data_IF_675721725089
#
_entry.id   IF_675721725089
#
_cell.length_a   1.000
_cell.length_b   1.000
_cell.length_c   1.000
_cell.angle_alpha   90.00
_cell.angle_beta   90.00
_cell.angle_gamma   90.00
#
_symmetry.space_group_name_H-M   'P 1'
#
loop_
_entity.id
_entity.type
_entity.pdbx_description
1 polymer ?
#
# COMPACT_ATOMS: atom_id res chain seq x y z
N UNK A 1 -41.15 22.69 -38.83
CA UNK A 1 -39.86 22.17 -37.59
C UNK A 1 -40.81 20.75 -37.52
N UNK A 2 -40.49 19.82 -37.67
CA UNK A 2 -40.81 18.21 -37.37
C UNK A 2 -40.33 17.06 -38.01
N UNK A 3 -39.70 15.94 -37.23
CA UNK A 3 -38.83 15.32 -37.72
C UNK A 3 -39.03 13.95 -38.74
N UNK A 4 -38.47 13.77 -39.60
CA UNK A 4 -38.83 12.61 -40.36
C UNK A 4 -37.79 11.28 -40.30
N UNK A 5 -38.13 10.62 -39.61
CA UNK A 5 -37.87 8.95 -39.31
C UNK A 5 -37.86 7.90 -40.32
N UNK A 6 -37.32 7.26 -40.41
CA UNK A 6 -37.54 6.06 -41.35
C UNK A 6 -37.16 5.86 -42.81
N UNK A 7 -36.26 5.72 -42.91
CA UNK A 7 -35.31 4.56 -43.94
C UNK A 7 -34.67 3.38 -43.57
N UNK A 8 -35.59 2.49 -43.73
CA UNK A 8 -35.77 1.60 -44.35
C UNK A 8 -34.93 0.24 -44.61
N UNK A 9 -35.23 -0.72 -43.84
CA UNK A 9 -34.39 -2.45 -43.77
C UNK A 9 -34.98 -2.51 -45.13
N UNK A 10 -33.67 -3.32 -45.32
CA UNK A 10 -34.22 -4.65 -46.70
C UNK A 10 -32.03 -5.07 -46.84
N UNK A 11 -31.72 -6.02 -47.54
CA UNK A 11 -32.47 -7.15 -47.42
C UNK A 11 -31.21 -8.44 -47.30
N UNK A 12 -31.79 -9.06 -47.25
CA UNK A 12 -30.47 -10.65 -47.90
C UNK A 12 -29.57 -11.25 -47.32
N UNK A 13 -30.31 -11.91 -45.94
CA UNK A 13 -30.00 -13.49 -46.41
C UNK A 13 -28.51 -13.76 -47.20
N UNK A 14 -27.45 -14.66 -46.55
CA UNK A 14 -27.70 -16.09 -47.02
C UNK A 14 -25.91 -16.32 -46.56
N UNK A 15 -26.06 -17.74 -45.68
CA UNK A 15 -25.50 -18.83 -44.93
C UNK A 15 -24.31 -19.04 -45.77
N UNK A 16 -23.08 -19.39 -45.37
CA UNK A 16 -22.50 -20.78 -46.22
C UNK A 16 -20.81 -20.77 -44.81
N UNK A 17 -21.46 -22.14 -44.05
CA UNK A 17 -19.93 -22.54 -43.24
C UNK A 17 -19.13 -22.77 -43.88
N UNK A 18 -17.72 -22.94 -44.23
CA UNK A 18 -17.12 -23.45 -44.76
C UNK A 18 -15.94 -23.81 -43.42
N UNK A 19 -15.55 -24.98 -42.89
CA UNK A 19 -14.82 -25.45 -42.12
C UNK A 19 -13.40 -26.14 -42.77
N UNK A 20 -12.55 -25.19 -41.83
CA UNK A 20 -10.98 -25.50 -42.67
C UNK A 20 -10.41 -26.24 -41.71
N UNK A 21 -9.60 -27.59 -41.15
CA UNK A 21 -9.13 -27.87 -39.95
C UNK A 21 -7.73 -27.51 -40.86
N UNK A 22 -6.43 -27.41 -40.02
CA UNK A 22 -5.13 -27.31 -40.27
C UNK A 22 -4.27 -26.81 -38.69
N UNK A 23 -4.32 -27.64 -37.79
CA UNK A 23 -2.94 -28.40 -37.31
C UNK A 23 -1.54 -27.50 -37.53
N UNK A 24 -1.29 -27.17 -36.53
CA UNK A 24 0.32 -27.33 -35.85
C UNK A 24 1.04 -26.69 -36.84
N UNK A 25 2.08 -25.76 -35.67
CA UNK A 25 3.40 -25.14 -35.39
C UNK A 25 4.05 -24.88 -34.39
N UNK A 26 4.25 -25.23 -33.08
CA UNK A 26 5.12 -24.10 -32.25
C UNK A 26 6.34 -24.01 -32.91
N UNK A 27 6.50 -22.54 -32.54
CA UNK A 27 8.19 -21.70 -32.49
C UNK A 27 7.97 -21.28 -30.98
N UNK A 28 8.95 -21.58 -30.12
CA UNK A 28 9.28 -21.35 -29.21
C UNK A 28 10.43 -20.32 -29.25
N UNK A 29 10.61 -19.11 -29.36
CA UNK A 29 11.79 -18.33 -29.03
C UNK A 29 11.69 -17.05 -28.33
N UNK A 30 12.39 -17.20 -27.44
CA UNK A 30 12.55 -16.43 -25.70
C UNK A 30 12.22 -15.31 -26.23
N UNK A 31 11.60 -14.90 -25.24
CA UNK A 31 11.76 -13.59 -24.38
C UNK A 31 12.17 -13.62 -23.14
N UNK A 32 13.36 -13.46 -22.52
CA UNK A 32 13.33 -12.58 -21.69
C UNK A 32 12.93 -11.72 -21.10
N UNK A 33 11.36 -11.43 -20.75
CA UNK A 33 10.64 -10.56 -20.18
C UNK A 33 11.23 -10.34 -18.73
N UNK A 34 11.79 -9.04 -18.62
CA UNK A 34 12.85 -8.02 -17.87
C UNK A 34 11.59 -8.27 -16.79
N UNK A 35 12.23 -9.04 -15.19
CA UNK A 35 11.21 -9.00 -14.37
C UNK A 35 11.28 -7.49 -13.54
N UNK A 36 10.42 -6.75 -13.86
CA UNK A 36 10.09 -5.34 -13.55
C UNK A 36 9.67 -5.41 -12.35
N UNK A 37 10.49 -5.45 -11.59
CA UNK A 37 10.52 -5.41 -10.33
C UNK A 37 9.94 -4.06 -9.61
N UNK A 38 8.59 -3.94 -10.22
CA UNK A 38 8.08 -2.57 -9.35
C UNK A 38 7.86 -3.18 -8.02
N UNK A 39 8.93 -2.02 -7.52
CA UNK A 39 8.86 -1.72 -6.14
C UNK A 39 7.75 -0.74 -5.72
N UNK A 40 6.87 -1.32 -5.64
CA UNK A 40 5.42 -0.52 -5.12
C UNK A 40 6.20 -0.55 -3.40
N UNK A 41 6.39 1.09 -4.00
CA UNK A 41 6.95 1.99 -2.80
C UNK A 41 5.01 2.63 -2.17
N UNK A 42 4.95 1.32 -0.94
CA UNK A 42 3.91 1.08 -0.08
C UNK A 42 3.52 2.40 0.47
N UNK A 43 2.52 3.43 -0.29
CA UNK A 43 2.05 4.52 0.06
C UNK A 43 1.30 3.94 1.44
N UNK A 44 2.32 4.60 2.72
CA UNK A 44 2.02 4.43 4.24
C UNK A 44 1.04 5.39 4.66
N UNK A 45 0.18 4.49 4.27
CA UNK A 45 -1.46 5.00 4.66
C UNK A 45 -1.48 6.15 6.31
N UNK A 46 -1.39 7.19 6.33
CA UNK A 46 -1.49 8.51 7.07
C UNK A 46 -2.05 7.57 8.36
N UNK A 47 -1.57 7.68 9.85
CA UNK A 47 -1.83 6.98 11.06
C UNK A 47 -3.47 7.34 11.33
N UNK A 48 -4.02 6.22 11.48
CA UNK A 48 -5.42 6.42 12.22
C UNK A 48 -4.86 6.37 13.96
N UNK A 49 -4.48 7.75 14.44
CA UNK A 49 -3.90 7.78 15.74
C UNK A 49 -5.19 7.68 16.78
N UNK A 50 -4.87 6.87 17.50
CA UNK A 50 -5.65 6.62 18.37
C UNK A 50 -5.30 6.44 19.99
N UNK A 51 -6.43 6.52 20.77
CA UNK A 51 -5.49 6.51 22.50
C UNK A 51 -4.99 5.64 23.08
N UNK A 52 -5.05 4.73 21.85
CA UNK A 52 -4.18 3.07 22.79
C UNK A 52 -3.29 2.25 21.37
N UNK A 53 -1.96 2.36 22.06
CA UNK A 53 -0.57 2.24 21.25
C UNK A 53 -1.19 0.79 20.11
N UNK A 54 -1.94 -0.13 20.66
CA UNK A 54 -2.21 -1.66 19.84
C UNK A 54 -2.83 -1.17 18.48
N UNK A 55 -3.32 -0.40 18.02
CA UNK A 55 -3.79 0.50 16.85
C UNK A 55 -3.00 1.09 15.61
N UNK A 56 -2.32 1.75 16.56
CA UNK A 56 -0.94 2.50 15.85
C UNK A 56 -0.06 1.26 15.48
N UNK A 57 0.03 0.36 16.27
CA UNK A 57 1.37 -0.75 15.93
C UNK A 57 1.07 -1.97 14.91
N UNK A 58 -0.33 -1.67 14.48
CA UNK A 58 -0.34 -2.27 13.15
C UNK A 58 0.55 -1.93 12.03
N UNK A 59 0.36 -0.55 12.14
CA UNK A 59 0.85 0.44 11.29
C UNK A 59 2.24 0.33 11.16
N UNK A 60 2.92 0.59 12.47
CA UNK A 60 4.13 0.78 12.58
C UNK A 60 4.48 0.08 14.17
N UNK A 61 5.31 -1.32 13.29
CA UNK A 61 4.92 -2.17 14.43
C UNK A 61 5.76 -1.85 15.90
N UNK A 62 6.84 -1.02 15.79
CA UNK A 62 7.73 -0.69 16.49
C UNK A 62 7.51 1.17 16.87
N UNK A 63 6.33 1.38 16.72
CA UNK A 63 6.11 2.89 17.09
C UNK A 63 6.83 3.45 16.07
N UNK A 64 6.65 5.16 16.65
CA UNK A 64 7.10 6.25 15.85
C UNK A 64 8.08 6.96 16.30
N UNK A 65 9.26 7.69 15.89
CA UNK A 65 10.01 8.15 16.76
C UNK A 65 10.46 9.37 15.68
N UNK A 66 11.13 10.61 16.72
CA UNK A 66 12.11 11.25 15.87
C UNK A 66 13.07 11.04 15.15
N UNK A 67 13.41 11.31 13.58
CA UNK A 67 14.98 11.42 13.40
C UNK A 67 15.96 10.80 13.94
N UNK A 68 16.31 11.19 15.04
CA UNK A 68 17.05 11.42 15.85
C UNK A 68 16.73 10.75 17.26
N UNK A 69 15.75 10.27 17.59
CA UNK A 69 15.03 9.77 19.02
C UNK A 69 15.81 8.37 18.39
N UNK A 70 16.09 8.24 20.33
CA UNK A 70 16.94 7.26 20.76
C UNK A 70 16.33 6.51 22.42
N UNK A 71 15.56 5.36 22.24
CA UNK A 71 14.85 4.54 23.05
C UNK A 71 15.52 4.91 24.45
N UNK A 72 14.94 5.48 25.64
CA UNK A 72 15.66 5.03 26.87
C UNK A 72 15.37 4.62 27.81
N UNK A 73 16.55 3.33 28.01
CA UNK A 73 16.20 2.12 28.25
C UNK A 73 16.45 2.96 30.00
N UNK A 74 15.16 3.04 30.90
CA UNK A 74 15.81 3.14 32.28
C UNK A 74 15.32 1.79 32.85
N UNK A 75 16.17 1.51 33.97
CA UNK A 75 15.86 0.77 34.90
C UNK A 75 16.35 -0.73 34.76
N UNK A 76 16.53 -1.62 35.42
CA UNK A 76 16.51 -3.41 35.24
C UNK A 76 14.92 -3.62 33.94
N UNK A 77 13.85 -2.95 33.89
CA UNK A 77 12.77 -3.61 33.43
C UNK A 77 12.70 -3.24 31.73
N UNK A 78 13.53 -2.59 31.54
CA UNK A 78 13.80 -2.65 29.91
C UNK A 78 15.66 -2.78 29.98
N UNK A 79 15.29 -3.86 29.14
CA UNK A 79 16.82 -4.73 29.26
C UNK A 79 17.42 -4.49 27.46
N UNK A 80 16.88 -3.70 26.34
CA UNK A 80 16.92 -3.76 25.31
C UNK A 80 16.19 -2.29 24.13
N UNK A 81 17.16 -1.30 24.14
CA UNK A 81 16.08 -0.59 23.30
C UNK A 81 15.52 -0.67 22.00
N UNK A 82 14.58 0.27 21.91
CA UNK A 82 13.39 -0.26 20.40
C UNK A 82 14.47 0.31 19.73
N UNK A 83 14.75 -0.07 18.46
CA UNK A 83 16.14 0.65 17.33
C UNK A 83 15.08 0.62 15.80
N UNK A 84 13.93 0.10 15.77
CA UNK A 84 13.66 -0.43 14.42
C UNK A 84 12.19 0.22 14.16
N UNK A 85 12.06 1.46 14.92
CA UNK A 85 10.96 2.38 14.66
C UNK A 85 10.93 3.32 13.57
N UNK A 86 9.82 3.50 13.21
CA UNK A 86 9.58 4.45 11.98
C UNK A 86 10.16 5.80 12.91
N UNK A 87 11.21 6.30 11.84
CA UNK A 87 11.73 7.37 11.75
C UNK A 87 10.96 8.48 11.12
N UNK A 88 10.68 9.25 11.75
CA UNK A 88 9.51 10.41 10.98
C UNK A 88 9.40 11.83 11.97
N UNK A 89 9.79 12.84 11.93
CA UNK A 89 9.05 13.81 12.68
C UNK A 89 7.74 13.81 12.47
N UNK A 90 7.86 14.09 11.41
CA UNK A 90 5.90 14.94 11.02
C UNK A 90 5.03 13.80 11.65
N UNK A 91 5.34 12.21 11.09
CA UNK A 91 4.27 11.39 11.85
C UNK A 91 4.16 11.56 13.63
N UNK A 92 5.61 11.51 14.21
CA UNK A 92 5.59 11.78 15.68
C UNK A 92 5.21 13.09 16.31
N UNK A 93 4.96 14.12 15.77
CA UNK A 93 4.32 15.37 15.97
C UNK A 93 3.15 15.25 15.90
N UNK A 94 2.38 14.19 14.75
CA UNK A 94 0.83 13.81 14.62
C UNK A 94 0.81 13.45 15.49
N UNK A 95 1.32 12.00 16.44
CA UNK A 95 0.98 11.49 17.23
C UNK A 95 0.93 12.32 18.86
N UNK A 96 1.66 13.48 19.23
CA UNK A 96 1.91 14.00 20.52
C UNK A 96 0.91 15.49 20.13
N UNK A 97 0.20 15.48 18.91
CA UNK A 97 -0.64 16.85 19.06
C UNK A 97 -2.08 16.41 19.53
N UNK A 98 -1.95 14.42 18.92
CA UNK A 98 -3.07 13.50 19.19
C UNK A 98 -3.04 13.49 20.25
N UNK A 99 -2.46 12.52 20.96
CA UNK A 99 -1.88 12.51 22.45
C UNK A 99 -0.86 12.28 22.89
N UNK A 100 0.01 13.39 23.97
CA UNK A 100 1.04 13.32 24.35
C UNK A 100 1.37 12.13 25.20
N UNK A 101 0.48 10.85 25.72
CA UNK A 101 0.27 10.15 26.42
C UNK A 101 0.64 9.10 25.71
N UNK A 102 1.23 8.89 24.33
CA UNK A 102 1.72 7.71 23.65
C UNK A 102 3.35 7.89 23.52
N UNK A 103 3.87 8.98 24.18
CA UNK A 103 5.10 8.95 24.47
C UNK A 103 5.56 9.46 25.80
N UNK A 104 4.80 8.50 27.04
CA UNK A 104 4.41 8.88 28.32
C UNK A 104 5.83 9.18 28.89
N UNK A 105 6.65 8.66 28.62
CA UNK A 105 8.68 8.75 29.01
C UNK A 105 9.09 9.95 28.38
N UNK A 106 8.57 11.01 27.09
CA UNK A 106 9.02 11.75 26.77
C UNK A 106 10.66 11.47 26.14
N UNK A 107 11.22 10.12 25.90
CA UNK A 107 12.38 9.65 24.64
C UNK A 107 12.09 10.25 23.25
N UNK A 108 10.77 10.93 22.72
CA UNK A 108 10.69 11.07 21.65
C UNK A 108 10.38 9.74 20.51
N UNK A 109 10.06 9.06 21.15
CA UNK A 109 9.22 7.52 20.51
C UNK A 109 8.07 7.72 20.93
N UNK A 110 6.82 7.73 20.11
CA UNK A 110 5.57 7.30 20.23
C UNK A 110 5.05 5.85 20.49
N UNK A 111 4.14 5.35 21.03
CA UNK A 111 3.70 3.89 21.04
C UNK A 111 5.61 2.67 20.79
N UNK A 112 6.40 2.95 21.39
CA UNK A 112 7.71 1.80 21.87
C UNK A 112 6.35 0.52 21.90
N UNK A 113 7.57 -0.44 21.77
CA UNK A 113 7.29 -1.66 22.36
C UNK A 113 8.61 -2.79 21.54
#
# INVERSE_FOLDING_TARGET
MDAGDRRRYGALMTRRRIASLALSAALVAGGLTGVSTTSSSAATRAPSWTRNCSTVNKAYPHGVGRAKAKDRVVGKAKRRPVTTFKRSDSLYNQAMRYNKRLDADRDGIACER
#
